data_IF_158254755495
#
_entry.id   IF_158254755495
#
_cell.length_a   1.000
_cell.length_b   1.000
_cell.length_c   1.000
_cell.angle_alpha   90.00
_cell.angle_beta   90.00
_cell.angle_gamma   90.00
#
_symmetry.space_group_name_H-M   'P 1'
#
loop_
_entity.id
_entity.type
_entity.pdbx_description
1 polymer ?
#
# COMPACT_ATOMS: atom_id res chain seq x y z
N UNK A 1 -54.97 7.67 12.14
CA UNK A 1 -55.81 6.06 12.59
C UNK A 1 -54.85 4.98 11.27
N UNK A 2 -54.88 3.74 11.80
CA UNK A 2 -53.89 2.87 11.44
C UNK A 2 -54.37 1.79 10.36
N UNK A 3 -53.37 1.06 10.09
CA UNK A 3 -53.41 -0.71 9.28
C UNK A 3 -51.65 -0.98 9.71
N UNK A 4 -51.96 -2.05 10.79
CA UNK A 4 -50.57 -2.83 11.26
C UNK A 4 -50.89 -4.50 10.96
N UNK A 5 -49.84 -4.98 10.45
CA UNK A 5 -50.01 -6.55 10.01
C UNK A 5 -48.45 -7.10 10.59
N UNK A 6 -48.69 -7.45 11.97
CA UNK A 6 -46.99 -8.35 12.71
C UNK A 6 -47.63 -9.86 11.85
N UNK A 7 -46.71 -10.61 11.68
CA UNK A 7 -47.05 -12.02 11.36
C UNK A 7 -45.29 -12.17 12.56
N UNK A 8 -45.88 -12.91 13.30
CA UNK A 8 -44.86 -14.15 14.19
C UNK A 8 -45.01 -15.40 14.40
N UNK A 9 -44.05 -16.12 14.50
CA UNK A 9 -44.19 -17.57 14.88
C UNK A 9 -43.10 -18.03 14.38
N UNK A 10 -42.38 -19.10 15.40
CA UNK A 10 -42.52 -19.76 16.75
C UNK A 10 -40.92 -20.60 17.15
N UNK A 11 -40.52 -20.88 17.89
CA UNK A 11 -39.68 -21.44 18.70
C UNK A 11 -39.63 -23.32 17.97
N UNK A 12 -38.62 -23.78 17.71
CA UNK A 12 -37.98 -25.26 18.27
C UNK A 12 -37.08 -25.36 19.02
N UNK A 13 -36.92 -26.03 19.95
CA UNK A 13 -35.90 -25.78 20.90
C UNK A 13 -35.46 -27.81 20.84
N UNK A 14 -34.43 -28.49 20.71
CA UNK A 14 -34.32 -29.52 20.57
C UNK A 14 -32.55 -30.12 20.99
N UNK A 15 -32.39 -30.53 22.34
CA UNK A 15 -31.19 -31.07 22.78
C UNK A 15 -31.97 -32.46 23.94
N UNK A 16 -30.90 -33.33 23.51
CA UNK A 16 -30.91 -34.84 24.31
C UNK A 16 -29.34 -35.57 24.53
N UNK A 17 -29.02 -36.44 25.47
CA UNK A 17 -27.52 -36.63 25.16
C UNK A 17 -27.40 -38.06 25.01
N UNK A 18 -25.96 -38.42 25.12
CA UNK A 18 -25.19 -39.35 25.30
C UNK A 18 -25.23 -40.93 25.46
N UNK A 19 -24.33 -41.86 25.11
CA UNK A 19 -24.02 -43.23 25.60
C UNK A 19 -24.42 -44.68 25.36
N UNK A 20 -23.07 -45.26 25.16
CA UNK A 20 -23.16 -46.56 26.06
C UNK A 20 -22.67 -47.56 24.94
N UNK A 21 -21.49 -47.94 24.74
CA UNK A 21 -21.14 -49.37 24.46
C UNK A 21 -21.22 -50.56 25.63
N UNK A 22 -21.34 -51.52 25.15
CA UNK A 22 -20.17 -52.56 25.47
C UNK A 22 -19.90 -53.99 24.57
N UNK A 23 -18.61 -54.17 23.73
CA UNK A 23 -17.94 -55.55 23.88
C UNK A 23 -18.31 -57.00 23.42
N UNK A 24 -17.97 -57.96 23.48
CA UNK A 24 -16.36 -58.04 23.65
C UNK A 24 -15.93 -59.42 22.93
N UNK A 25 -14.12 -59.76 23.39
CA UNK A 25 -13.65 -61.10 22.92
C UNK A 25 -12.09 -61.00 21.93
N UNK A 26 -11.09 -61.06 22.60
CA UNK A 26 -10.56 -61.68 23.86
C UNK A 26 -9.78 -62.56 22.78
N UNK A 27 -8.43 -62.74 23.37
CA UNK A 27 -7.21 -63.98 23.60
C UNK A 27 -5.61 -63.06 23.39
N UNK A 28 -5.34 -63.34 25.20
CA UNK A 28 -4.09 -62.79 25.35
C UNK A 28 -3.28 -64.94 25.04
N UNK A 29 -1.94 -65.30 26.16
CA UNK A 29 -0.70 -64.10 26.02
C UNK A 29 0.31 -64.34 25.77
N UNK A 30 1.90 -64.31 25.62
CA UNK A 30 2.63 -63.44 27.23
C UNK A 30 4.14 -63.29 26.79
N UNK A 31 4.45 -62.71 27.93
CA UNK A 31 5.95 -62.70 27.95
C UNK A 31 6.77 -61.76 27.68
N UNK A 32 7.97 -60.56 28.36
CA UNK A 32 9.03 -60.06 28.36
C UNK A 32 10.15 -60.40 28.61
N UNK A 33 11.29 -60.64 27.80
CA UNK A 33 12.17 -59.30 28.88
C UNK A 33 12.57 -58.38 27.98
N UNK A 34 13.25 -57.44 28.69
CA UNK A 34 14.12 -55.86 28.24
C UNK A 34 15.69 -56.76 28.64
N UNK A 35 16.62 -56.47 27.52
CA UNK A 35 17.59 -55.72 28.04
C UNK A 35 18.20 -54.51 27.25
N UNK A 36 19.42 -53.16 27.92
CA UNK A 36 20.39 -52.92 27.69
C UNK A 36 20.74 -51.79 26.75
N UNK A 37 21.07 -50.77 26.97
CA UNK A 37 21.78 -49.55 26.22
C UNK A 37 23.12 -50.22 25.71
N UNK A 38 23.39 -49.53 24.28
CA UNK A 38 24.71 -49.76 23.77
C UNK A 38 24.65 -48.21 22.99
N UNK A 39 25.26 -47.17 23.04
CA UNK A 39 25.91 -45.79 22.28
C UNK A 39 26.05 -46.57 20.70
N UNK A 40 25.03 -45.35 20.22
CA UNK A 40 25.72 -44.86 19.02
C UNK A 40 25.82 -43.68 18.92
N UNK A 41 26.70 -42.52 18.43
CA UNK A 41 26.99 -41.09 18.42
C UNK A 41 27.04 -40.98 16.93
N UNK A 42 25.87 -40.75 17.01
CA UNK A 42 25.24 -40.05 15.57
C UNK A 42 25.67 -38.18 15.62
N UNK A 43 26.36 -37.83 15.12
CA UNK A 43 26.95 -36.35 14.91
C UNK A 43 25.47 -35.52 14.54
N UNK A 44 25.22 -34.66 15.82
CA UNK A 44 24.22 -33.62 15.93
C UNK A 44 24.99 -32.36 14.98
N UNK A 45 24.88 -32.46 13.79
CA UNK A 45 25.24 -31.46 12.66
C UNK A 45 24.22 -30.53 13.10
N UNK A 46 24.28 -29.65 14.36
CA UNK A 46 24.10 -28.11 14.49
C UNK A 46 23.00 -27.41 12.87
N UNK A 47 21.92 -27.21 12.77
CA UNK A 47 21.39 -26.57 11.81
C UNK A 47 22.61 -25.56 12.03
N UNK A 48 23.31 -25.19 10.42
CA UNK A 48 23.78 -23.94 10.51
C UNK A 48 22.67 -22.59 10.46
N UNK A 49 22.80 -21.64 11.02
CA UNK A 49 22.12 -20.53 11.45
C UNK A 49 22.16 -19.96 9.93
N UNK A 50 21.20 -20.20 8.95
CA UNK A 50 21.29 -19.33 7.66
C UNK A 50 21.39 -17.40 8.75
N UNK A 51 21.98 -16.67 7.60
CA UNK A 51 22.09 -15.64 7.94
C UNK A 51 20.27 -15.17 7.89
N UNK A 52 20.06 -14.91 8.59
CA UNK A 52 18.72 -14.26 8.90
C UNK A 52 18.90 -12.61 8.55
N UNK A 53 18.13 -12.82 6.92
CA UNK A 53 18.18 -11.61 6.29
C UNK A 53 17.45 -10.58 6.99
N UNK A 54 18.52 -9.37 7.38
CA UNK A 54 17.86 -8.30 8.35
C UNK A 54 16.88 -7.38 7.88
N UNK A 55 15.61 -7.72 7.94
CA UNK A 55 14.17 -6.76 6.96
C UNK A 55 14.53 -5.59 7.26
N UNK A 56 15.51 -5.03 6.19
CA UNK A 56 15.13 -3.64 6.04
C UNK A 56 14.44 -2.86 6.64
N UNK A 57 14.57 -1.95 7.58
CA UNK A 57 13.55 -0.78 7.83
C UNK A 57 12.94 0.13 7.11
N UNK A 58 12.12 0.25 6.05
CA UNK A 58 12.00 1.10 4.92
C UNK A 58 11.71 2.33 5.48
N UNK A 59 11.79 2.59 6.79
CA UNK A 59 11.34 3.77 7.39
C UNK A 59 13.30 4.30 7.95
N UNK A 60 14.21 3.62 7.80
CA UNK A 60 15.60 3.67 8.54
C UNK A 60 16.61 5.37 7.88
N UNK A 61 15.85 5.23 6.74
CA UNK A 61 16.64 6.64 5.93
C UNK A 61 15.91 7.45 6.10
N UNK A 62 14.87 7.90 6.82
CA UNK A 62 13.69 8.75 6.65
C UNK A 62 13.99 9.90 7.81
N UNK A 63 14.37 11.72 7.35
CA UNK A 63 14.64 12.11 8.73
C UNK A 63 14.03 12.44 10.06
N UNK A 64 13.90 12.46 11.01
CA UNK A 64 13.22 12.58 12.39
C UNK A 64 13.21 13.85 12.58
N UNK A 65 13.55 14.64 12.24
CA UNK A 65 13.08 16.52 12.51
C UNK A 65 12.81 16.98 11.03
N UNK A 66 11.99 17.87 11.20
CA UNK A 66 11.84 18.66 9.83
C UNK A 66 12.93 19.90 9.48
N UNK A 67 13.03 20.05 8.07
CA UNK A 67 14.15 20.92 6.96
C UNK A 67 14.09 22.23 7.92
N UNK A 68 14.99 22.71 8.08
CA UNK A 68 14.85 24.17 8.84
C UNK A 68 14.17 25.41 8.36
N UNK A 69 14.51 25.04 6.68
CA UNK A 69 12.55 25.92 5.88
C UNK A 69 12.07 25.55 5.89
N UNK A 70 11.01 26.05 6.75
CA UNK A 70 9.47 25.85 6.24
C UNK A 70 8.88 27.18 5.16
N UNK A 71 8.80 26.38 4.19
CA UNK A 71 7.37 27.11 3.23
C UNK A 71 6.17 26.78 3.19
N UNK A 72 4.87 27.72 3.54
CA UNK A 72 4.05 27.53 3.14
C UNK A 72 3.21 27.51 1.16
N UNK A 73 2.64 26.38 0.89
CA UNK A 73 1.61 26.82 -0.30
C UNK A 73 0.38 27.22 0.06
N UNK A 74 -0.13 26.59 1.19
CA UNK A 74 -1.39 27.44 1.36
C UNK A 74 -2.54 26.10 1.51
N UNK A 75 -3.39 26.23 0.91
CA UNK A 75 -4.94 25.66 1.34
C UNK A 75 -4.87 25.36 -0.27
N UNK A 76 -5.55 23.46 0.01
CA UNK A 76 -5.66 23.12 -0.96
C UNK A 76 -7.30 22.63 -1.25
N UNK A 77 -7.88 22.81 -2.34
CA UNK A 77 -9.33 22.46 -2.72
C UNK A 77 -9.65 22.09 -3.36
N UNK A 78 -10.99 21.64 -3.90
CA UNK A 78 -11.23 21.05 -5.46
C UNK A 78 -11.83 22.00 -5.79
N UNK A 79 -11.16 22.07 -7.12
CA UNK A 79 -10.63 23.17 -8.13
C UNK A 79 -10.01 24.50 -7.68
N UNK A 80 -9.21 24.32 -6.80
CA UNK A 80 -8.71 25.10 -6.31
C UNK A 80 -7.09 24.67 -5.87
N UNK A 81 -5.91 24.39 -6.67
CA UNK A 81 -4.74 23.95 -6.22
C UNK A 81 -3.74 24.91 -5.32
N UNK A 82 -2.95 24.17 -4.84
CA UNK A 82 -2.21 25.24 -3.83
C UNK A 82 -0.46 24.58 -4.88
N UNK A 83 0.27 25.78 -4.53
CA UNK A 83 1.55 25.67 -4.84
C UNK A 83 2.87 25.98 -4.32
N UNK A 84 3.79 25.88 -4.31
CA UNK A 84 5.28 26.40 -3.68
C UNK A 84 6.53 25.83 -4.68
N UNK A 85 7.76 26.56 -4.45
CA UNK A 85 9.13 26.81 -4.75
C UNK A 85 10.19 27.23 -4.35
N UNK A 86 11.06 26.39 -4.51
CA UNK A 86 12.25 27.48 -3.46
C UNK A 86 13.58 26.71 -3.76
N UNK A 87 14.83 26.59 -2.95
CA UNK A 87 15.73 25.89 -3.31
C UNK A 87 16.34 25.45 -2.15
N UNK A 88 17.08 24.58 -2.08
CA UNK A 88 17.53 23.59 -0.79
C UNK A 88 16.38 22.81 -0.09
N UNK A 89 16.82 22.34 0.84
CA UNK A 89 15.80 21.34 1.89
C UNK A 89 14.60 21.98 2.66
N UNK A 90 13.39 21.85 2.57
CA UNK A 90 12.46 22.37 3.51
C UNK A 90 11.39 22.04 3.43
N UNK A 91 10.82 21.65 4.55
CA UNK A 91 9.65 21.49 5.01
C UNK A 91 8.38 22.42 4.20
N UNK A 92 7.32 21.68 2.75
CA UNK A 92 6.33 22.87 2.68
C UNK A 92 5.25 22.49 3.24
N UNK A 93 4.36 23.18 4.07
CA UNK A 93 3.08 22.98 4.51
C UNK A 93 1.86 23.19 3.46
N UNK A 94 0.64 22.48 3.74
CA UNK A 94 0.30 22.69 3.08
C UNK A 94 -1.74 22.23 3.46
N UNK A 95 -3.06 23.16 3.51
CA UNK A 95 -3.99 22.29 4.63
C UNK A 95 -4.95 22.08 3.45
N UNK A 96 -5.23 20.93 3.44
CA UNK A 96 -6.73 19.92 2.55
C UNK A 96 -7.58 20.84 3.37
N UNK A 97 -8.52 21.28 2.43
CA UNK A 97 -10.25 22.03 2.70
C UNK A 97 -10.73 20.80 1.86
N UNK A 98 -11.56 19.65 2.32
CA UNK A 98 -12.23 19.15 2.00
C UNK A 98 -12.02 17.34 2.06
N UNK A 99 -13.14 16.58 1.95
CA UNK A 99 -12.53 15.37 2.28
C UNK A 99 -12.41 14.10 0.34
N UNK A 100 -10.72 14.44 0.20
CA UNK A 100 -10.44 14.01 -0.72
C UNK A 100 -8.79 13.38 -0.56
N UNK A 101 -8.34 12.82 -1.21
CA UNK A 101 -6.87 12.62 -1.11
C UNK A 101 -5.98 13.69 -1.96
N UNK A 102 -5.05 14.21 -1.60
CA UNK A 102 -4.21 15.39 -2.20
C UNK A 102 -3.00 14.54 -2.94
N UNK A 103 -3.17 15.08 -4.40
CA UNK A 103 -2.15 14.73 -5.49
C UNK A 103 -1.12 15.55 -5.51
N UNK A 104 0.09 15.49 -5.03
CA UNK A 104 1.48 15.89 -4.99
C UNK A 104 2.38 16.05 -6.84
N UNK A 105 2.20 17.36 -6.95
CA UNK A 105 3.28 17.03 -8.37
C UNK A 105 4.42 17.83 -7.39
N UNK A 106 5.38 17.01 -7.77
CA UNK A 106 7.12 17.45 -7.78
C UNK A 106 7.67 17.69 -8.91
N UNK A 107 8.13 18.63 -9.21
CA UNK A 107 9.45 19.14 -10.20
C UNK A 107 10.77 19.57 -9.49
N UNK A 108 11.85 18.63 -9.51
CA UNK A 108 13.25 18.73 -8.91
C UNK A 108 13.80 18.95 -10.35
N UNK A 109 13.57 19.35 -11.73
CA UNK A 109 14.34 19.20 -12.70
C UNK A 109 15.65 18.53 -12.46
N UNK A 110 16.84 18.88 -12.24
CA UNK A 110 17.43 17.77 -12.19
C UNK A 110 17.59 17.14 -10.82
N UNK A 111 16.47 16.06 -10.77
CA UNK A 111 16.54 14.74 -9.05
C UNK A 111 17.57 14.50 -8.37
N UNK A 112 18.77 14.74 -9.09
CA UNK A 112 20.14 13.77 -7.95
C UNK A 112 20.23 14.53 -6.72
N UNK A 113 20.24 14.11 -6.15
CA UNK A 113 20.52 13.95 -4.60
C UNK A 113 19.57 14.30 -4.20
N UNK A 114 18.53 14.15 -4.44
CA UNK A 114 16.73 14.88 -4.23
C UNK A 114 16.06 13.57 -3.28
N UNK A 115 15.34 13.76 -2.74
CA UNK A 115 14.72 12.90 -1.58
C UNK A 115 13.25 13.55 -1.28
N UNK A 116 12.21 12.97 -1.81
CA UNK A 116 10.86 13.83 -0.88
C UNK A 116 10.49 12.85 0.00
N UNK A 117 9.67 13.27 1.58
CA UNK A 117 9.16 12.44 2.44
C UNK A 117 7.96 13.12 2.38
N UNK A 118 6.76 12.40 3.06
CA UNK A 118 5.76 12.55 3.68
C UNK A 118 6.58 12.94 5.42
N UNK A 119 6.05 14.35 6.07
CA UNK A 119 6.01 14.49 7.14
C UNK A 119 5.63 12.88 8.20
N UNK A 120 6.26 12.67 9.53
CA UNK A 120 6.04 11.57 10.16
C UNK A 120 4.35 11.67 10.68
N UNK A 121 3.88 11.02 10.33
CA UNK A 121 2.52 11.25 10.91
C UNK A 121 2.56 9.62 11.33
N UNK A 122 1.04 9.23 12.59
CA UNK A 122 1.74 7.98 12.75
C UNK A 122 0.79 6.77 11.85
N UNK A 123 0.46 7.18 10.54
CA UNK A 123 -0.42 6.14 9.53
C UNK A 123 0.30 6.84 8.26
N UNK A 124 1.37 6.76 7.94
CA UNK A 124 1.95 6.78 6.40
C UNK A 124 1.43 5.98 5.63
N UNK A 125 0.83 6.29 4.38
CA UNK A 125 0.26 5.41 3.21
C UNK A 125 1.22 4.58 2.25
N UNK A 126 2.57 5.53 2.11
CA UNK A 126 4.23 5.00 1.49
C UNK A 126 4.94 4.80 3.04
N UNK A 127 5.23 3.88 3.24
CA UNK A 127 6.59 3.75 3.70
C UNK A 127 7.72 4.69 2.81
N UNK A 128 8.71 5.10 3.50
CA UNK A 128 10.33 5.54 3.18
C UNK A 128 9.81 6.97 2.66
N UNK A 129 10.61 7.18 1.16
CA UNK A 129 10.52 7.98 0.55
C UNK A 129 9.35 8.32 -0.25
N UNK A 130 8.83 9.90 -1.04
CA UNK A 130 7.64 9.67 -2.01
C UNK A 130 8.26 9.46 -3.35
N UNK A 131 9.74 9.97 -3.34
CA UNK A 131 10.34 9.38 -4.60
C UNK A 131 11.30 10.68 -4.84
N UNK A 132 12.53 10.18 -5.42
CA UNK A 132 13.59 10.44 -5.55
C UNK A 132 13.79 10.94 -7.42
N UNK A 133 12.68 11.54 -7.46
CA UNK A 133 12.59 11.94 -9.29
C UNK A 133 11.18 13.16 -9.26
N UNK A 134 11.06 13.77 -10.75
CA UNK A 134 10.05 14.76 -10.81
C UNK A 134 8.93 13.81 -11.34
N UNK A 135 7.58 13.86 -10.98
CA UNK A 135 7.01 12.87 -11.27
C UNK A 135 5.56 13.19 -10.19
N UNK A 136 4.17 12.17 -9.76
CA UNK A 136 3.14 12.87 -9.23
C UNK A 136 3.00 11.35 -8.23
N UNK A 137 2.48 12.00 -6.56
CA UNK A 137 2.46 11.15 -5.63
C UNK A 137 0.88 11.76 -5.31
N UNK A 138 0.51 10.16 -3.94
CA UNK A 138 -0.28 10.18 -3.43
C UNK A 138 -0.12 10.59 -1.86
N UNK A 139 -1.16 11.72 -1.53
CA UNK A 139 -1.13 11.98 -0.06
C UNK A 139 -2.47 11.34 0.28
N UNK A 140 -2.43 11.10 1.63
CA UNK A 140 -4.08 11.47 2.11
C UNK A 140 -4.73 10.61 2.30
N UNK A 141 -5.13 9.14 1.61
CA UNK A 141 -6.35 8.58 1.42
C UNK A 141 -6.74 7.98 2.51
N UNK A 142 -7.17 8.80 3.77
CA UNK A 142 -7.72 8.02 4.99
C UNK A 142 -8.79 9.39 5.60
N UNK A 143 -10.05 9.02 5.85
CA UNK A 143 -10.41 9.82 6.57
C UNK A 143 -10.40 10.78 7.86
N UNK A 144 -9.50 9.72 8.58
CA UNK A 144 -9.41 10.76 9.92
C UNK A 144 -7.68 11.35 9.95
N UNK A 145 -7.01 11.62 8.74
CA UNK A 145 -5.95 12.53 8.84
C UNK A 145 -6.08 14.57 8.93
N UNK A 146 -5.33 14.27 9.59
CA UNK A 146 -5.47 15.73 9.77
C UNK A 146 -5.22 16.80 8.72
N UNK A 147 -6.26 17.83 8.64
CA UNK A 147 -6.23 18.68 7.29
C UNK A 147 -4.94 19.36 7.20
N UNK A 148 -4.24 19.84 8.04
CA UNK A 148 -2.85 20.12 7.95
C UNK A 148 -1.76 18.99 7.33
N UNK A 149 -1.36 19.39 6.57
CA UNK A 149 -0.53 18.02 6.14
C UNK A 149 1.20 18.87 6.06
N UNK A 150 2.56 18.32 5.77
CA UNK A 150 3.54 18.49 4.96
C UNK A 150 4.22 17.63 4.37
N UNK A 151 5.44 18.10 3.41
CA UNK A 151 6.25 17.27 2.89
C UNK A 151 7.86 17.45 3.06
N UNK A 152 8.40 16.85 3.28
CA UNK A 152 10.07 17.26 3.96
C UNK A 152 10.23 17.01 2.13
N UNK A 153 11.57 18.13 1.89
CA UNK A 153 11.97 18.15 0.70
C UNK A 153 13.51 17.99 1.49
N UNK A 154 14.59 17.16 0.45
CA UNK A 154 16.10 17.06 0.63
C UNK A 154 16.42 17.33 -1.02
N UNK A 155 17.12 18.48 -0.94
CA UNK A 155 17.69 18.62 -2.32
C UNK A 155 18.51 19.83 -1.92
N UNK A 156 19.88 20.28 -2.50
CA UNK A 156 21.10 21.07 -2.47
C UNK A 156 20.05 21.82 -3.31
N UNK A 157 19.03 21.44 -4.56
CA UNK A 157 18.58 22.34 -6.09
C UNK A 157 17.41 22.89 -5.86
N UNK A 158 16.77 24.09 -7.06
CA UNK A 158 15.84 23.98 -6.93
C UNK A 158 14.43 23.21 -7.17
N UNK A 159 13.33 23.53 -6.55
CA UNK A 159 12.50 22.68 -6.47
C UNK A 159 10.90 23.38 -7.05
N UNK A 160 9.90 23.07 -7.60
CA UNK A 160 8.49 23.62 -7.15
C UNK A 160 8.05 21.83 -6.86
N UNK A 161 6.81 22.67 -6.03
CA UNK A 161 5.34 21.23 -5.70
C UNK A 161 3.82 22.11 -5.85
N UNK A 162 2.82 20.99 -6.86
CA UNK A 162 2.26 21.42 -6.96
C UNK A 162 1.19 20.66 -6.03
N UNK A 163 0.11 21.01 -5.53
CA UNK A 163 -0.92 20.36 -4.81
C UNK A 163 -2.50 20.65 -5.33
N UNK A 164 -2.94 19.45 -5.31
CA UNK A 164 -4.73 19.54 -6.32
C UNK A 164 -5.14 18.14 -5.69
N UNK A 165 -6.66 18.65 -5.64
CA UNK A 165 -7.44 17.03 -5.24
C UNK A 165 -7.26 16.09 -6.42
N UNK A 166 -7.21 14.71 -5.92
CA UNK A 166 -7.75 13.98 -7.22
C UNK A 166 -8.86 13.40 -7.81
N UNK A 167 -9.50 14.19 -7.59
CA UNK A 167 -11.20 14.43 -8.30
C UNK A 167 -10.81 15.63 -9.50
N UNK A 168 -9.45 16.94 -9.21
CA UNK A 168 -9.38 17.86 -10.34
C UNK A 168 -8.50 17.27 -11.47
N UNK A 169 -7.86 16.10 -10.86
CA UNK A 169 -7.05 15.06 -12.10
C UNK A 169 -8.29 14.98 -13.28
N UNK A 170 -7.49 15.47 -14.51
CA UNK A 170 -8.20 14.74 -15.88
C UNK A 170 -8.65 13.11 -16.34
N UNK A 171 -9.67 12.90 -16.19
CA UNK A 171 -10.00 11.41 -16.38
C UNK A 171 -9.30 10.62 -17.81
N UNK A 172 -8.39 9.76 -17.43
CA UNK A 172 -7.76 9.03 -18.88
C UNK A 172 -8.58 7.73 -19.14
N UNK A 173 -8.46 7.56 -20.47
CA UNK A 173 -9.18 6.01 -20.72
C UNK A 173 -8.41 4.89 -21.92
N UNK A 174 -8.90 3.81 -21.71
CA UNK A 174 -8.10 3.07 -22.39
C UNK A 174 -6.30 2.66 -21.91
N UNK A 175 -5.68 2.07 -22.85
CA UNK A 175 -4.41 2.03 -22.42
C UNK A 175 -3.40 2.75 -22.10
N UNK A 176 -2.66 3.19 -20.85
CA UNK A 176 -1.59 3.56 -20.38
C UNK A 176 -0.43 3.40 -20.30
N UNK A 177 1.04 4.13 -20.22
CA UNK A 177 2.01 3.53 -19.76
C UNK A 177 3.11 4.77 -19.75
N UNK A 178 4.16 4.67 -18.96
CA UNK A 178 4.54 5.74 -18.68
C UNK A 178 6.54 5.15 -18.05
N UNK A 179 6.90 6.08 -17.32
CA UNK A 179 8.02 5.93 -16.54
C UNK A 179 8.45 6.63 -15.53
N UNK A 180 8.71 6.30 -14.27
CA UNK A 180 8.85 6.98 -12.84
C UNK A 180 7.41 6.58 -12.17
N UNK A 181 7.23 7.64 -11.41
CA UNK A 181 5.63 7.80 -10.20
C UNK A 181 4.48 8.81 -10.85
N UNK A 182 3.87 8.16 -10.83
CA UNK A 182 2.59 8.97 -11.24
C UNK A 182 1.15 8.81 -10.38
N UNK A 183 0.05 9.69 -10.57
CA UNK A 183 -1.33 9.26 -10.37
C UNK A 183 -1.99 9.19 -11.24
N UNK A 184 -2.81 8.79 -11.56
CA UNK A 184 -3.92 8.61 -12.64
C UNK A 184 -5.22 8.52 -12.33
N UNK A 185 -6.08 8.93 -12.64
CA UNK A 185 -7.82 9.04 -13.19
C UNK A 185 -8.40 8.18 -14.00
N UNK A 186 -8.52 6.92 -13.74
CA UNK A 186 -8.82 6.18 -14.58
C UNK A 186 -10.44 6.02 -14.65
N UNK A 187 -10.76 6.25 -16.09
CA UNK A 187 -12.07 6.14 -16.23
C UNK A 187 -12.40 5.25 -17.43
N UNK A 188 -14.01 4.72 -17.31
CA UNK A 188 -14.25 3.64 -18.47
C UNK A 188 -15.65 2.89 -17.08
N UNK A 189 -15.37 1.75 -17.71
CA UNK A 189 -16.17 0.32 -17.02
C UNK A 189 -15.39 -1.36 -17.11
N UNK A 190 -14.35 -1.14 -17.04
CA UNK A 190 -13.53 -2.36 -17.38
C UNK A 190 -13.58 -2.96 -15.92
N UNK A 191 -13.84 -4.38 -15.63
CA UNK A 191 -13.69 -4.95 -14.72
C UNK A 191 -12.20 -5.65 -13.97
N UNK A 192 -11.24 -5.64 -15.05
CA UNK A 192 -10.11 -5.72 -15.09
C UNK A 192 -9.06 -5.02 -15.49
N UNK A 193 -7.76 -5.09 -15.33
CA UNK A 193 -6.48 -4.47 -16.44
C UNK A 193 -5.35 -5.73 -16.09
N UNK A 194 -4.67 -5.48 -17.78
CA UNK A 194 -3.33 -5.58 -17.22
C UNK A 194 -2.77 -5.02 -16.87
N UNK A 195 -1.63 -5.00 -15.85
CA UNK A 195 -0.69 -4.03 -15.43
C UNK A 195 1.18 -4.78 -15.78
N UNK A 196 1.97 -4.09 -16.51
CA UNK A 196 3.24 -4.52 -16.50
C UNK A 196 3.96 -3.26 -16.13
N UNK A 197 5.56 -3.82 -15.59
CA UNK A 197 6.11 -2.95 -15.07
C UNK A 197 7.63 -3.94 -15.47
N UNK A 198 9.01 -2.92 -15.83
CA UNK A 198 10.27 -3.30 -15.47
C UNK A 198 10.51 -2.54 -15.12
N UNK A 199 11.74 -2.86 -14.02
CA UNK A 199 12.81 -1.84 -13.08
C UNK A 199 13.19 -1.33 -13.70
N UNK A 200 13.95 -0.08 -13.56
CA UNK A 200 14.88 1.03 -13.62
C UNK A 200 16.49 0.21 -13.88
N UNK A 201 16.39 -0.75 -12.70
CA UNK A 201 17.72 -1.03 -11.98
C UNK A 201 17.52 -2.30 -10.92
N UNK A 202 18.59 -2.68 -10.17
CA UNK A 202 18.32 -4.03 -9.07
C UNK A 202 17.45 -3.79 -7.87
N UNK A 203 17.39 -2.21 -7.58
CA UNK A 203 17.06 -1.34 -5.83
C UNK A 203 15.58 -1.06 -6.55
N UNK A 204 14.95 -0.68 -7.54
CA UNK A 204 14.08 -0.48 -7.94
C UNK A 204 12.51 -1.38 -7.59
N UNK A 205 11.58 -0.74 -7.47
CA UNK A 205 9.87 -1.43 -6.78
C UNK A 205 9.42 -0.95 -7.23
N UNK A 206 7.95 -2.13 -7.56
CA UNK A 206 6.85 -1.06 -8.53
C UNK A 206 5.66 -1.61 -6.90
N UNK A 207 5.17 -0.09 -6.48
CA UNK A 207 4.40 0.21 -5.79
C UNK A 207 2.72 1.18 -6.22
N UNK A 208 2.16 -0.02 -6.75
CA UNK A 208 0.49 0.56 -7.29
C UNK A 208 -0.22 0.30 -6.03
N UNK A 209 -1.05 1.51 -6.08
CA UNK A 209 -2.50 1.39 -5.19
C UNK A 209 -3.13 1.94 -6.03
N UNK A 210 -4.62 1.24 -6.36
CA UNK A 210 -5.73 1.19 -6.63
C UNK A 210 -6.69 1.65 -5.92
N UNK A 211 -7.72 2.69 -5.76
CA UNK A 211 -8.83 3.47 -5.18
C UNK A 211 -10.14 3.15 -6.28
N UNK A 212 -10.61 2.19 -5.93
CA UNK A 212 -12.21 1.87 -6.44
C UNK A 212 -13.06 3.11 -5.77
N UNK A 213 -14.40 3.27 -6.89
CA UNK A 213 -15.64 3.63 -6.02
C UNK A 213 -15.71 3.20 -4.32
N UNK A 214 -15.80 1.53 -4.44
CA UNK A 214 -15.93 1.25 -3.05
C UNK A 214 -14.50 0.97 -2.04
N UNK A 215 -13.74 1.33 -0.89
CA UNK A 215 -13.05 0.43 -0.34
C UNK A 215 -12.65 -0.69 -0.51
N UNK A 216 -13.41 -1.82 -1.34
CA UNK A 216 -13.57 -3.39 -1.30
C UNK A 216 -12.74 -3.34 -2.93
N UNK A 217 -13.55 -2.18 -3.72
CA UNK A 217 -12.87 -2.50 -5.36
C UNK A 217 -11.17 -2.03 -5.22
N UNK A 218 -10.88 -1.00 -3.75
CA UNK A 218 -9.16 -0.97 -3.98
C UNK A 218 -8.33 -2.14 -3.75
N UNK A 219 -7.53 -1.96 -4.34
CA UNK A 219 -6.01 -2.86 -4.76
C UNK A 219 -4.97 -2.38 -4.46
N UNK A 220 -3.55 -3.38 -3.66
CA UNK A 220 -1.99 -3.15 -3.48
C UNK A 220 -1.74 -3.96 -4.83
N UNK A 221 -0.87 -3.26 -5.47
CA UNK A 221 0.05 -4.50 -6.40
C UNK A 221 1.41 -3.80 -6.11
N UNK A 222 2.17 -4.70 -6.14
CA UNK A 222 3.35 -4.32 -6.00
C UNK A 222 4.33 -5.59 -6.04
N UNK A 223 6.24 -5.12 -6.65
CA UNK A 223 6.72 -6.85 -6.67
C UNK A 223 8.29 -5.49 -6.92
N UNK A 224 9.58 -6.73 -6.97
CA UNK A 224 10.63 -5.95 -7.06
C UNK A 224 11.23 -6.78 -8.34
N UNK A 225 10.18 -8.15 -8.80
CA UNK A 225 11.07 -8.46 -10.23
C UNK A 225 9.74 -7.88 -11.41
N UNK A 226 10.38 -7.94 -12.40
CA UNK A 226 9.35 -7.51 -13.74
C UNK A 226 8.21 -8.64 -13.84
N UNK A 227 6.94 -8.11 -14.16
CA UNK A 227 5.94 -8.72 -14.01
C UNK A 227 4.94 -8.41 -15.23
N UNK A 228 4.06 -8.75 -16.03
CA UNK A 228 2.84 -8.76 -16.43
C UNK A 228 1.50 -9.65 -15.79
N UNK A 229 0.48 -9.15 -15.22
CA UNK A 229 -0.02 -9.83 -14.67
C UNK A 229 -1.91 -8.99 -14.67
N UNK A 230 -2.67 -9.75 -14.30
CA UNK A 230 -4.69 -9.07 -14.65
C UNK A 230 -4.52 -9.28 -13.14
N UNK A 231 -5.29 -7.74 -13.09
CA UNK A 231 -5.83 -7.54 -11.79
C UNK A 231 -7.44 -7.39 -12.08
N UNK A 232 -7.92 -7.80 -10.49
CA UNK A 232 -9.20 -7.43 -10.93
C UNK A 232 -9.50 -5.06 -10.42
N UNK A 233 -8.99 -4.59 -11.38
CA UNK A 233 -9.22 -3.12 -11.18
C UNK A 233 -10.75 -2.62 -12.36
N UNK A 234 -11.79 -2.43 -11.15
CA UNK A 234 -13.08 -2.26 -11.53
C UNK A 234 -13.15 -0.77 -11.88
N UNK A 235 -13.14 -0.71 -12.76
CA UNK A 235 -13.34 1.48 -13.00
C UNK A 235 -14.58 1.89 -13.11
N UNK A 236 -15.08 2.88 -12.98
CA UNK A 236 -13.54 3.81 -12.66
C UNK A 236 -12.88 4.06 -11.43
N UNK A 237 -12.13 4.61 -11.33
CA UNK A 237 -11.03 4.92 -9.99
C UNK A 237 -9.64 5.70 -10.27
N UNK A 238 -8.99 5.74 -9.32
CA UNK A 238 -7.78 6.72 -8.95
C UNK A 238 -6.59 5.40 -8.56
N UNK A 239 -5.60 5.31 -9.10
CA UNK A 239 -4.38 4.64 -9.78
C UNK A 239 -3.05 5.31 -8.90
N UNK A 240 -2.48 5.12 -8.16
CA UNK A 240 -0.91 5.69 -7.67
C UNK A 240 -0.03 4.61 -7.78
N UNK A 241 1.01 5.04 -8.76
CA UNK A 241 2.05 4.03 -9.46
C UNK A 241 3.64 4.70 -8.38
N UNK A 242 4.57 3.87 -7.79
CA UNK A 242 5.59 4.68 -7.08
C UNK A 242 6.69 3.70 -7.65
N UNK A 243 7.61 4.18 -8.55
CA UNK A 243 8.74 3.39 -9.16
C UNK A 243 9.86 4.17 -9.62
N UNK A 244 10.74 3.85 -9.94
CA UNK A 244 11.66 4.56 -11.32
C UNK A 244 11.30 3.91 -12.88
N UNK A 245 10.93 3.06 -12.70
CA UNK A 245 10.85 2.05 -13.59
C UNK A 245 9.94 2.47 -14.61
N UNK A 246 9.85 1.55 -16.03
CA UNK A 246 8.40 1.75 -16.54
C UNK A 246 7.38 1.01 -16.26
N UNK A 247 6.17 1.43 -16.82
CA UNK A 247 5.17 0.56 -16.48
C UNK A 247 3.78 0.62 -17.63
N UNK A 248 3.00 0.02 -17.82
CA UNK A 248 1.72 0.13 -18.63
C UNK A 248 0.93 -0.79 -17.65
N UNK A 249 -0.52 -0.10 -17.97
CA UNK A 249 -2.10 -0.37 -17.34
C UNK A 249 -3.01 -0.61 -18.49
N UNK A 250 -3.52 -1.87 -19.20
CA UNK A 250 -4.35 -1.95 -19.82
C UNK A 250 -5.68 -2.05 -19.31
N UNK A 251 -7.06 -1.22 -19.41
CA UNK A 251 -8.11 -2.25 -19.42
C UNK A 251 -9.07 -3.31 -20.25
N UNK A 252 -9.56 -4.36 -19.29
CA UNK A 252 -10.00 -5.23 -20.02
C UNK A 252 -11.84 -5.34 -19.26
N UNK A 253 -12.53 -5.36 -20.30
CA UNK A 253 -14.27 -5.75 -19.65
C UNK A 253 -14.81 -6.49 -21.17
#
# INVERSE_FOLDING_TARGET
MPVLVAAACVVALGACSTATEPGPGSTTPADAPSPSVTDDATDVTEPSEDPTDEAVDPLADRPTEPPAQAVDAGTVAAGSPAAASGTGSAEVTFVRDGDFAVVVHLDCGECADTRAFMAPTGVTPYPGTLGEATGSYLMDVFEDSAPQQSIWLETPREWSVRFESWNDLPPVTGAQSGTGSTVLRLDGTASSSEVSWAPAGPEDSFQGRYFGVTREASRVVGDTEAFTETFDLVLPGVLAVKTAGTWSVTPHG
#
